data_IF_843074696581
#
_entry.id   IF_843074696581
#
_cell.length_a   1.000
_cell.length_b   1.000
_cell.length_c   1.000
_cell.angle_alpha   90.00
_cell.angle_beta   90.00
_cell.angle_gamma   90.00
#
_symmetry.space_group_name_H-M   'P 1'
#
loop_
_entity.id
_entity.type
_entity.pdbx_description
1 polymer ?
#
# COMPACT_ATOMS: atom_id res chain seq x y z
N UNK A 1 15.73 -2.48 -3.67
CA UNK A 1 15.59 -3.32 -4.81
C UNK A 1 14.15 -3.60 -5.05
N UNK A 2 12.62 -3.69 -4.04
CA UNK A 2 11.44 -3.91 -4.02
C UNK A 2 11.13 -2.61 -4.84
N UNK A 3 11.51 -1.23 -4.55
CA UNK A 3 11.05 -0.14 -5.41
C UNK A 3 11.18 -0.33 -7.05
N UNK A 4 12.38 -1.08 -7.44
CA UNK A 4 12.42 -1.53 -8.56
C UNK A 4 11.72 -2.67 -9.31
N UNK A 5 11.16 -3.37 -8.55
CA UNK A 5 10.03 -4.29 -9.17
C UNK A 5 9.10 -3.69 -9.58
N UNK A 6 9.07 -2.73 -8.86
CA UNK A 6 7.33 -1.88 -8.84
C UNK A 6 7.43 -0.97 -9.88
N UNK A 7 8.64 -0.50 -10.36
CA UNK A 7 8.74 0.38 -11.66
C UNK A 7 8.69 0.09 -12.99
N UNK A 8 8.55 -1.22 -12.98
CA UNK A 8 8.29 -2.05 -14.53
C UNK A 8 6.75 -1.35 -14.87
N UNK A 9 6.41 -1.02 -15.97
CA UNK A 9 4.68 -1.10 -16.83
C UNK A 9 4.19 -2.57 -16.65
N UNK A 10 4.64 -3.85 -16.96
CA UNK A 10 4.22 -4.87 -17.31
C UNK A 10 4.31 -6.29 -16.56
N UNK A 11 3.26 -6.66 -15.77
CA UNK A 11 2.99 -8.08 -15.12
C UNK A 11 3.87 -8.54 -15.20
N UNK A 12 4.70 -9.09 -16.65
CA UNK A 12 5.58 -10.38 -16.88
C UNK A 12 6.84 -9.70 -16.66
N UNK A 13 7.66 -8.92 -16.96
CA UNK A 13 8.78 -8.10 -16.88
C UNK A 13 8.56 -7.54 -15.24
N UNK A 14 7.87 -7.17 -14.55
CA UNK A 14 7.95 -7.62 -12.89
C UNK A 14 8.29 -8.72 -12.23
N UNK A 15 7.53 -9.90 -12.55
CA UNK A 15 7.42 -11.28 -12.00
C UNK A 15 9.59 -11.65 -12.87
N UNK A 16 9.96 -11.48 -13.83
CA UNK A 16 11.13 -11.68 -14.24
C UNK A 16 12.16 -11.18 -13.14
N UNK A 17 12.12 -10.09 -12.98
CA UNK A 17 12.79 -8.82 -11.88
C UNK A 17 12.52 -9.21 -10.70
N UNK A 18 11.46 -9.90 -10.23
CA UNK A 18 11.47 -10.52 -8.81
C UNK A 18 12.60 -11.94 -8.91
N UNK A 19 12.47 -12.60 -10.20
CA UNK A 19 13.24 -13.70 -9.84
C UNK A 19 14.93 -13.29 -9.63
N UNK A 20 15.54 -12.40 -10.25
CA UNK A 20 16.98 -12.09 -10.20
C UNK A 20 16.92 -11.04 -8.94
N UNK A 21 15.81 -10.56 -7.94
CA UNK A 21 16.00 -10.13 -6.78
C UNK A 21 15.88 -11.05 -5.71
N UNK A 22 15.24 -12.09 -5.71
CA UNK A 22 15.18 -13.68 -5.07
C UNK A 22 16.81 -14.22 -4.71
N UNK A 23 17.32 -14.64 -6.55
CA UNK A 23 18.61 -14.89 -6.71
C UNK A 23 20.05 -14.34 -5.79
N UNK A 24 19.75 -12.75 -5.62
CA UNK A 24 20.24 -11.67 -5.01
C UNK A 24 20.24 -11.78 -3.59
N UNK A 25 19.01 -11.96 -3.16
CA UNK A 25 18.71 -12.16 -1.42
C UNK A 25 19.19 -13.55 -1.51
N UNK A 26 19.08 -14.52 -1.75
CA UNK A 26 19.62 -15.83 -1.44
C UNK A 26 21.34 -15.84 -1.86
N UNK A 27 22.01 -15.48 -2.53
CA UNK A 27 23.69 -15.22 -2.51
C UNK A 27 23.80 -14.18 -1.57
N UNK A 28 23.28 -13.46 -1.13
CA UNK A 28 22.98 -12.38 0.28
C UNK A 28 23.57 -12.94 1.65
N UNK A 29 23.00 -14.35 1.43
CA UNK A 29 22.32 -15.27 2.64
C UNK A 29 21.10 -14.87 3.76
N UNK A 30 20.03 -14.06 2.60
CA UNK A 30 19.02 -13.52 3.35
C UNK A 30 17.46 -14.58 3.04
N UNK A 31 17.78 -15.53 3.42
CA UNK A 31 16.63 -16.91 2.63
C UNK A 31 15.57 -16.63 3.23
N UNK A 32 14.97 -15.54 4.65
CA UNK A 32 13.88 -15.26 5.51
C UNK A 32 13.50 -14.07 4.43
N UNK A 33 13.93 -13.46 3.80
CA UNK A 33 13.72 -11.91 3.32
C UNK A 33 13.56 -12.88 1.68
N UNK A 34 13.90 -13.54 1.22
CA UNK A 34 13.47 -14.47 -0.26
C UNK A 34 12.53 -14.91 -0.34
N UNK A 35 11.99 -15.46 1.18
CA UNK A 35 10.71 -16.66 1.20
C UNK A 35 9.54 -15.43 1.17
N UNK A 36 9.93 -14.59 1.81
CA UNK A 36 8.79 -13.60 2.31
C UNK A 36 8.36 -12.90 0.95
N UNK A 37 9.23 -12.90 -0.08
CA UNK A 37 9.41 -11.93 -1.24
C UNK A 37 8.32 -12.93 -2.56
N UNK A 38 8.84 -14.42 -2.07
CA UNK A 38 8.19 -15.52 -2.98
C UNK A 38 6.37 -15.66 -2.63
N UNK A 39 6.61 -15.55 -1.43
CA UNK A 39 4.92 -15.72 -0.35
C UNK A 39 4.23 -15.09 -0.67
N UNK A 40 4.57 -13.15 -0.89
CA UNK A 40 4.06 -12.39 -0.77
C UNK A 40 4.01 -11.63 -2.65
N UNK A 41 4.42 -12.12 -3.40
CA UNK A 41 4.59 -11.56 -4.82
C UNK A 41 3.23 -11.37 -5.47
N UNK A 42 2.54 -12.51 -5.53
CA UNK A 42 0.95 -12.98 -6.38
C UNK A 42 0.42 -11.84 -5.61
N UNK A 43 -0.14 -11.32 -4.08
CA UNK A 43 -0.37 -10.66 -3.66
C UNK A 43 -0.08 -8.67 -4.08
N UNK A 44 1.04 -8.71 -4.11
CA UNK A 44 1.82 -7.54 -4.31
C UNK A 44 1.66 -7.09 -6.06
N UNK A 45 1.50 -7.96 -6.85
CA UNK A 45 1.49 -7.96 -8.15
C UNK A 45 -0.47 -7.37 -8.47
N UNK A 46 -1.15 -7.73 -7.25
CA UNK A 46 -2.39 -7.53 -7.78
C UNK A 46 -2.72 -6.18 -8.22
N UNK A 47 -2.08 -4.69 -7.73
CA UNK A 47 -1.97 -3.70 -8.29
C UNK A 47 -2.17 -3.06 -10.04
N UNK A 48 -1.64 -4.43 -10.77
CA UNK A 48 -0.88 -4.12 -11.97
C UNK A 48 -2.76 -4.10 -12.94
N UNK A 49 -3.26 -5.18 -11.69
CA UNK A 49 -4.64 -5.08 -12.84
C UNK A 49 -5.91 -3.86 -12.60
N UNK A 50 -5.58 -3.10 -12.26
CA UNK A 50 -5.75 -1.68 -11.91
C UNK A 50 -5.31 -1.10 -12.93
N UNK A 51 -6.02 0.44 -13.07
CA UNK A 51 -5.72 1.64 -13.81
C UNK A 51 -4.07 2.09 -13.63
N UNK A 52 -3.50 2.44 -14.44
CA UNK A 52 -2.25 3.30 -14.30
C UNK A 52 -2.17 4.20 -13.89
N UNK A 53 -2.88 5.09 -13.84
CA UNK A 53 -3.32 6.24 -12.75
C UNK A 53 -3.08 5.91 -10.89
N UNK A 54 -3.83 4.60 -11.10
CA UNK A 54 -4.13 3.81 -9.44
C UNK A 54 -2.95 3.44 -9.16
N UNK A 55 -2.31 2.76 -10.02
CA UNK A 55 -0.59 1.99 -9.52
C UNK A 55 -0.19 2.82 -8.44
N UNK A 56 0.00 3.91 -8.64
CA UNK A 56 0.71 4.31 -7.42
C UNK A 56 0.42 4.86 -6.08
N UNK A 57 -0.75 5.13 -6.24
CA UNK A 57 -1.97 5.34 -5.18
C UNK A 57 -1.82 4.12 -3.98
N UNK A 58 -2.12 2.67 -5.09
CA UNK A 58 -2.68 1.31 -4.42
C UNK A 58 -1.12 0.84 -3.84
N UNK A 59 -0.13 1.30 -4.36
CA UNK A 59 1.25 0.30 -4.06
C UNK A 59 1.80 1.51 -2.91
N UNK A 60 1.82 2.44 -2.40
CA UNK A 60 2.27 3.23 -1.54
C UNK A 60 1.67 2.99 -0.19
N UNK A 61 2.25 2.67 0.53
CA UNK A 61 1.33 2.54 2.25
C UNK A 61 1.49 4.25 2.93
N UNK A 62 1.78 5.32 1.91
CA UNK A 62 2.29 6.59 2.66
C UNK A 62 1.27 7.29 3.30
N UNK A 63 -0.10 6.83 3.40
CA UNK A 63 -1.36 6.98 3.93
C UNK A 63 -1.40 6.88 5.38
N UNK A 64 -1.11 5.16 5.49
CA UNK A 64 -1.18 4.52 6.36
C UNK A 64 -0.06 4.72 7.61
N UNK A 65 1.22 4.65 6.75
CA UNK A 65 2.61 5.26 7.64
C UNK A 65 2.45 6.64 8.08
N UNK A 66 1.58 7.82 7.24
CA UNK A 66 1.56 9.22 7.54
C UNK A 66 0.72 8.90 9.24
N UNK A 67 -0.22 8.18 8.93
CA UNK A 67 -1.15 8.05 10.19
C UNK A 67 -0.76 7.30 11.28
N UNK A 68 -0.15 6.22 10.79
CA UNK A 68 0.75 5.62 12.26
C UNK A 68 1.97 6.33 12.84
N UNK A 69 2.07 7.11 12.13
CA UNK A 69 3.13 7.77 12.24
C UNK A 69 2.51 9.02 13.64
N UNK A 70 1.79 9.59 13.28
CA UNK A 70 1.14 10.82 13.54
C UNK A 70 0.51 10.12 15.26
N UNK A 71 0.23 9.03 15.17
CA UNK A 71 -0.82 8.04 16.41
C UNK A 71 0.87 8.11 17.13
N UNK A 72 1.64 7.61 16.79
CA UNK A 72 2.93 7.71 17.95
C UNK A 72 3.56 8.75 18.69
N UNK A 73 3.80 9.94 17.10
CA UNK A 73 3.70 11.26 18.24
C UNK A 73 2.92 11.24 19.25
N UNK A 74 1.48 11.97 19.04
CA UNK A 74 0.48 11.63 20.12
C UNK A 74 0.46 11.21 21.42
N UNK A 75 0.94 9.86 21.07
CA UNK A 75 0.47 8.59 22.02
C UNK A 75 1.93 9.01 23.14
N UNK A 76 2.97 9.36 22.40
CA UNK A 76 4.52 9.93 23.00
C UNK A 76 4.84 11.06 24.09
N UNK A 77 3.48 11.65 23.55
CA UNK A 77 3.60 12.98 24.37
C UNK A 77 2.51 12.90 25.67
N UNK A 78 1.67 12.03 25.85
CA UNK A 78 0.68 11.80 26.74
C UNK A 78 1.59 10.81 27.97
N UNK A 79 2.69 9.95 27.61
CA UNK A 79 4.69 9.41 27.97
C UNK A 79 3.04 7.99 28.51
N UNK A 80 2.35 8.07 29.54
CA UNK A 80 1.43 7.10 30.20
C UNK A 80 -0.04 7.21 30.09
N UNK A 81 -0.60 6.03 29.72
CA UNK A 81 -2.39 6.42 30.21
C UNK A 81 -2.36 5.81 31.62
N UNK A 82 -3.86 6.53 32.08
CA UNK A 82 -4.26 5.72 33.19
C UNK A 82 -4.84 4.48 33.26
N UNK A 83 -5.56 4.26 31.69
CA UNK A 83 -5.93 3.23 31.15
C UNK A 83 -5.98 3.05 29.64
N UNK A 84 -6.05 1.64 28.95
CA UNK A 84 -5.98 1.55 27.80
C UNK A 84 -7.43 1.95 26.51
N UNK A 85 -8.55 2.08 27.28
CA UNK A 85 -9.70 2.79 26.93
C UNK A 85 -9.28 4.39 26.49
N UNK A 86 -8.51 5.41 27.58
CA UNK A 86 -7.82 6.38 27.29
C UNK A 86 -7.16 6.88 26.12
N UNK A 87 -6.42 5.40 25.84
CA UNK A 87 -5.18 5.57 24.96
C UNK A 87 -6.24 5.24 23.13
N UNK A 88 -7.30 4.08 23.34
CA UNK A 88 -8.12 3.85 22.50
C UNK A 88 -8.79 5.44 21.85
N UNK A 89 -9.46 6.32 23.14
CA UNK A 89 -10.19 7.60 22.85
C UNK A 89 -9.40 8.78 22.01
N UNK A 90 -8.34 8.66 22.43
CA UNK A 90 -6.95 9.25 21.58
C UNK A 90 -7.20 8.80 20.10
N UNK A 91 -6.90 7.66 19.97
CA UNK A 91 -6.61 7.37 18.51
C UNK A 91 -7.99 7.50 17.84
N UNK A 92 -8.87 7.38 18.26
CA UNK A 92 -10.43 7.30 17.88
C UNK A 92 -10.57 8.91 17.31
N UNK A 93 -10.54 10.05 18.42
CA UNK A 93 -10.11 11.33 18.06
C UNK A 93 -10.27 11.63 17.23
N UNK A 94 -8.27 11.14 16.67
CA UNK A 94 -7.56 11.72 15.89
C UNK A 94 -8.20 11.27 14.96
N UNK A 95 -8.27 10.00 14.39
CA UNK A 95 -8.70 9.28 13.21
C UNK A 95 -9.82 9.98 12.37
N UNK A 96 -11.31 10.44 13.97
CA UNK A 96 -12.71 10.96 13.50
C UNK A 96 -11.74 12.19 12.76
N UNK A 97 -10.92 13.32 13.19
CA UNK A 97 -10.59 14.46 12.49
C UNK A 97 -9.78 14.32 11.28
N UNK A 98 -8.57 13.20 11.46
CA UNK A 98 -8.38 12.63 9.87
C UNK A 98 -9.39 12.70 9.05
N UNK A 99 -10.39 11.61 9.19
CA UNK A 99 -11.37 11.42 8.06
C UNK A 99 -12.05 12.49 8.14
N UNK A 100 -12.47 13.38 8.70
CA UNK A 100 -13.45 14.80 8.50
C UNK A 100 -12.38 15.56 7.64
N UNK A 101 -11.45 16.27 8.20
CA UNK A 101 -10.44 16.84 7.07
C UNK A 101 -9.41 16.92 6.12
N UNK A 102 -8.62 15.89 6.49
CA UNK A 102 -7.76 15.17 5.24
C UNK A 102 -8.11 14.19 4.47
N UNK A 103 -8.93 13.53 4.80
CA UNK A 103 -9.53 12.59 3.78
C UNK A 103 -10.66 12.55 3.21
N UNK A 104 -11.77 13.18 4.29
CA UNK A 104 -12.84 13.34 3.33
C UNK A 104 -13.37 14.51 2.25
N UNK A 105 -12.34 15.29 1.86
CA UNK A 105 -12.11 16.53 0.84
C UNK A 105 -11.21 15.70 -0.13
N UNK A 106 -10.49 15.24 -0.34
CA UNK A 106 -9.57 14.13 -1.10
C UNK A 106 -10.19 12.56 -1.65
N UNK A 107 -10.51 13.28 -3.12
CA UNK A 107 -10.94 12.02 -3.40
C UNK A 107 -9.60 10.92 -4.12
N UNK A 108 -9.41 10.38 -2.99
CA UNK A 108 -8.09 8.98 -3.09
C UNK A 108 -7.90 8.29 -4.01
N UNK A 109 -9.07 8.20 -4.80
CA UNK A 109 -9.16 7.33 -5.94
C UNK A 109 -10.52 7.57 -6.97
N UNK A 110 -10.44 8.21 -8.15
CA UNK A 110 -10.79 8.42 -9.28
C UNK A 110 -11.58 7.36 -9.81
N UNK A 111 -12.74 7.08 -9.09
CA UNK A 111 -13.50 6.36 -9.48
C UNK A 111 -14.42 6.52 -11.29
N UNK A 112 -13.98 7.53 -11.81
CA UNK A 112 -14.36 8.12 -13.32
C UNK A 112 -13.53 7.05 -14.29
N UNK A 113 -11.95 6.79 -13.46
CA UNK A 113 -11.02 5.95 -14.09
C UNK A 113 -11.15 4.56 -14.27
N UNK A 114 -11.59 3.82 -12.73
CA UNK A 114 -12.42 2.65 -12.85
C UNK A 114 -13.52 2.12 -13.91
N UNK A 115 -14.43 2.95 -13.73
CA UNK A 115 -15.77 2.90 -14.70
C UNK A 115 -15.54 2.70 -16.15
N UNK A 116 -14.45 4.02 -16.51
CA UNK A 116 -13.65 3.73 -18.00
C UNK A 116 -12.96 2.32 -18.42
N UNK A 117 -12.65 1.88 -17.32
CA UNK A 117 -11.90 0.74 -17.27
C UNK A 117 -12.91 -0.81 -17.41
N UNK A 118 -13.51 -0.48 -16.39
CA UNK A 118 -14.44 -1.44 -16.63
C UNK A 118 -15.66 -1.61 -18.15
N UNK A 119 -15.97 -0.14 -18.33
CA UNK A 119 -17.11 -0.41 -19.94
C UNK A 119 -15.88 -1.16 -21.09
N UNK A 120 -14.03 -0.50 -20.82
CA UNK A 120 -13.71 -1.14 -21.61
C UNK A 120 -13.10 -2.57 -21.82
N UNK A 121 -13.49 -3.69 -20.53
CA UNK A 121 -12.87 -4.58 -20.33
C UNK A 121 -14.87 -5.36 -20.59
N UNK A 122 -15.86 -4.96 -20.53
CA UNK A 122 -16.80 -5.45 -20.95
C UNK A 122 -17.15 -5.47 -22.94
N UNK A 123 -16.59 -4.51 -23.40
CA UNK A 123 -16.43 -4.06 -24.82
C UNK A 123 -15.56 -4.99 -25.65
N UNK A 124 -14.70 -5.15 -25.10
CA UNK A 124 -13.73 -6.84 -25.76
C UNK A 124 -14.45 -7.72 -25.38
N UNK A 125 -15.15 -8.16 -24.57
CA UNK A 125 -15.94 -9.52 -24.25
C UNK A 125 -17.12 -9.57 -24.88
N UNK A 126 -17.47 -8.50 -26.08
CA UNK A 126 -18.68 -8.83 -26.54
C UNK A 126 -18.91 -8.82 -28.10
#
# INVERSE_FOLDING_TARGET
MLKAIHAQESKSAAREKVKAVMEQLRSMKLKEAAKKVEDGIEETLTFCDFPSEHWTRIRTNNVIERMNREIQRRTRVVGSFPDGNSALMLVCAWLRHVVGTQLGNKKHMNMKHLEAALEDTFTVAG
#
